data_IF_466763266060
#
_entry.id   IF_466763266060
#
_cell.length_a   1.000
_cell.length_b   1.000
_cell.length_c   1.000
_cell.angle_alpha   90.00
_cell.angle_beta   90.00
_cell.angle_gamma   90.00
#
_symmetry.space_group_name_H-M   'P 1'
#
loop_
_entity.id
_entity.type
_entity.pdbx_description
1 polymer ?
#
# COMPACT_ATOMS: atom_id res chain seq x y z
N UNK A 1 1.61 21.82 -3.65
CA UNK A 1 1.63 20.26 -3.45
C UNK A 1 3.19 20.47 -3.85
N UNK A 2 4.75 19.85 -3.14
CA UNK A 2 5.56 19.05 -4.22
C UNK A 2 4.98 18.31 -4.79
N UNK A 3 6.84 18.54 -6.30
CA UNK A 3 6.70 17.19 -7.27
C UNK A 3 6.67 16.23 -6.70
N UNK A 4 7.22 15.83 -5.81
CA UNK A 4 7.72 14.78 -4.69
C UNK A 4 6.08 14.26 -4.19
N UNK A 5 5.64 14.91 -3.43
CA UNK A 5 4.39 14.29 -3.34
C UNK A 5 3.96 13.65 -4.17
N UNK A 6 3.39 14.88 -5.29
CA UNK A 6 3.02 14.38 -6.62
C UNK A 6 3.44 13.01 -7.08
N UNK A 7 4.40 12.77 -7.09
CA UNK A 7 5.04 11.65 -7.96
C UNK A 7 4.89 10.50 -6.73
N UNK A 8 4.93 10.57 -5.67
CA UNK A 8 4.35 9.31 -4.48
C UNK A 8 3.39 9.36 -4.47
N UNK A 9 2.03 9.70 -4.78
CA UNK A 9 0.75 9.47 -4.72
C UNK A 9 0.41 8.60 -6.23
N UNK A 10 1.07 8.89 -7.32
CA UNK A 10 0.88 9.13 -8.48
C UNK A 10 1.90 6.93 -8.15
N UNK A 11 2.88 7.02 -7.74
CA UNK A 11 3.34 5.65 -7.73
C UNK A 11 2.50 4.92 -7.26
N UNK A 12 1.78 5.19 -5.53
CA UNK A 12 1.39 4.67 -4.87
C UNK A 12 -0.01 3.50 -5.21
N UNK A 13 -0.40 4.61 -6.10
CA UNK A 13 -1.74 4.93 -6.78
C UNK A 13 -1.84 3.02 -7.84
N UNK A 14 -0.48 3.27 -8.52
CA UNK A 14 0.00 2.43 -9.98
C UNK A 14 0.11 0.68 -8.90
N UNK A 15 0.97 1.11 -7.91
CA UNK A 15 1.35 -0.26 -6.79
C UNK A 15 -0.06 -0.81 -6.28
N UNK A 16 -0.74 0.29 -5.97
CA UNK A 16 -2.29 -0.16 -5.02
C UNK A 16 -3.62 -0.34 -6.46
N UNK A 17 -3.17 -0.54 -7.44
CA UNK A 17 -4.41 -1.06 -8.32
C UNK A 17 -3.42 -2.39 -8.80
N UNK A 18 -2.59 -2.60 -9.62
CA UNK A 18 -1.58 -3.75 -9.50
C UNK A 18 -1.95 -5.04 -8.95
N UNK A 19 -1.55 -4.38 -7.43
CA UNK A 19 -1.97 -5.66 -6.24
C UNK A 19 -3.33 -5.91 -6.04
N UNK A 20 -3.74 -4.48 -6.10
CA UNK A 20 -5.32 -4.68 -6.04
C UNK A 20 -6.06 -5.51 -6.73
N UNK A 21 -6.12 -5.17 -7.82
CA UNK A 21 -6.85 -6.32 -8.86
C UNK A 21 -6.11 -7.45 -8.73
N UNK A 22 -5.17 -8.09 -8.62
CA UNK A 22 -4.35 -8.93 -8.51
C UNK A 22 -5.38 -10.24 -7.69
N UNK A 23 -5.25 -9.26 -6.43
CA UNK A 23 -5.96 -9.72 -4.97
C UNK A 23 -7.64 -9.76 -5.48
N UNK A 24 -7.98 -8.74 -5.93
CA UNK A 24 -9.29 -8.81 -5.82
C UNK A 24 -10.29 -9.42 -6.97
N UNK A 25 -9.55 -10.03 -8.29
CA UNK A 25 -9.73 -10.43 -9.15
C UNK A 25 -9.36 -12.00 -9.50
N UNK A 26 -8.18 -12.50 -9.22
CA UNK A 26 -7.67 -13.51 -9.11
C UNK A 26 -6.60 -14.05 -7.75
N UNK A 27 -7.28 -13.66 -6.45
CA UNK A 27 -6.56 -13.86 -5.40
C UNK A 27 -5.57 -15.41 -5.21
N UNK A 28 -6.52 -16.37 -5.90
CA UNK A 28 -5.70 -17.71 -6.19
C UNK A 28 -4.33 -18.08 -6.67
N UNK A 29 -4.17 -17.47 -8.13
CA UNK A 29 -2.86 -17.08 -8.43
C UNK A 29 -2.12 -16.33 -8.19
N UNK A 30 -2.47 -15.07 -7.43
CA UNK A 30 -1.20 -14.39 -6.75
C UNK A 30 -0.93 -14.96 -5.55
N UNK A 31 -1.90 -15.34 -4.80
CA UNK A 31 -0.97 -16.38 -3.39
C UNK A 31 0.01 -17.58 -3.95
N UNK A 32 -0.79 -18.23 -5.09
CA UNK A 32 -0.11 -19.23 -5.31
C UNK A 32 1.47 -18.95 -5.51
N UNK A 33 1.61 -18.20 -6.63
CA UNK A 33 3.10 -16.90 -7.18
C UNK A 33 4.07 -17.17 -6.18
N UNK A 34 3.24 -15.87 -5.07
CA UNK A 34 3.75 -15.96 -3.96
C UNK A 34 3.94 -16.91 -2.47
N UNK A 35 3.29 -18.35 -2.61
CA UNK A 35 3.22 -19.19 -1.48
C UNK A 35 2.82 -18.53 -0.49
N UNK A 36 1.76 -17.30 -0.37
CA UNK A 36 1.15 -16.85 0.29
C UNK A 36 0.04 -17.75 1.13
N UNK A 37 0.72 -18.75 2.37
CA UNK A 37 -0.12 -19.57 3.12
C UNK A 37 -0.23 -18.80 4.55
N UNK A 38 -1.12 -19.66 5.45
CA UNK A 38 -2.61 -20.19 4.67
C UNK A 38 -3.63 -18.75 3.96
N UNK A 39 -4.00 -19.65 3.18
CA UNK A 39 -5.09 -18.63 2.47
C UNK A 39 -6.39 -18.71 2.49
N UNK A 40 -7.25 -17.75 2.45
CA UNK A 40 -8.54 -17.29 2.71
C UNK A 40 -9.10 -16.42 1.26
N UNK A 41 -9.55 -16.97 0.54
CA UNK A 41 -10.21 -16.11 -0.55
C UNK A 41 -10.41 -14.88 -0.09
N UNK A 42 -11.92 -14.94 0.84
CA UNK A 42 -12.55 -13.77 1.09
C UNK A 42 -11.56 -12.83 1.44
N UNK A 43 -11.10 -13.07 2.81
CA UNK A 43 -10.23 -12.29 3.10
C UNK A 43 -9.29 -11.69 2.30
N UNK A 44 -8.85 -12.39 1.46
CA UNK A 44 -7.60 -12.15 -0.01
C UNK A 44 -8.34 -10.91 -1.00
N UNK A 45 -9.28 -11.21 -1.02
CA UNK A 45 -9.98 -10.33 -1.81
C UNK A 45 -11.41 -8.84 -1.37
N UNK A 46 -11.13 -9.16 -0.01
CA UNK A 46 -11.26 -7.96 0.76
C UNK A 46 -9.77 -6.72 1.39
N UNK A 47 -8.86 -7.47 0.74
CA UNK A 47 -8.09 -6.66 0.94
C UNK A 47 -6.87 -6.23 0.04
N UNK A 48 -7.56 -6.92 -1.11
CA UNK A 48 -7.37 -6.49 -2.54
C UNK A 48 -8.44 -5.50 -2.92
N UNK A 49 -9.73 -5.16 -2.08
CA UNK A 49 -10.53 -4.35 -2.13
C UNK A 49 -10.16 -2.71 -1.69
N UNK A 50 -9.41 -3.13 -0.39
CA UNK A 50 -8.90 -1.80 0.10
C UNK A 50 -7.82 -1.28 -0.51
N UNK A 51 -6.87 -1.90 -0.74
CA UNK A 51 -5.96 -1.65 -2.34
C UNK A 51 -6.60 -1.11 -3.42
N UNK A 52 -7.67 -1.27 -3.85
CA UNK A 52 -8.28 -0.31 -5.07
C UNK A 52 -8.82 0.96 -4.21
N UNK A 53 -9.21 1.08 -3.11
CA UNK A 53 -9.76 2.10 -2.49
C UNK A 53 -9.06 3.15 -2.53
N UNK A 54 -7.37 2.73 -2.07
CA UNK A 54 -6.40 3.32 -1.66
C UNK A 54 -5.26 4.20 -2.75
N UNK A 55 -5.88 2.90 -4.10
CA UNK A 55 -5.47 3.29 -5.17
C UNK A 55 -6.17 4.80 -6.03
N UNK A 56 -7.70 4.64 -5.63
CA UNK A 56 -8.70 6.01 -5.94
C UNK A 56 -8.40 6.58 -5.16
N UNK A 57 -8.05 7.00 -3.79
CA UNK A 57 -7.31 7.90 -3.02
C UNK A 57 -6.63 8.48 -3.41
N UNK A 58 -5.23 7.81 -3.62
CA UNK A 58 -4.21 8.40 -3.81
C UNK A 58 -4.18 8.73 -5.43
N UNK A 59 -5.19 8.37 -6.29
CA UNK A 59 -5.49 9.24 -7.66
C UNK A 59 -5.94 10.30 -7.96
N UNK A 60 -6.89 10.86 -6.78
CA UNK A 60 -7.78 11.55 -6.30
C UNK A 60 -6.78 13.12 -6.09
N UNK A 61 -5.50 12.44 -5.16
CA UNK A 61 -4.58 13.43 -4.35
C UNK A 61 -3.82 13.73 -5.34
N UNK A 62 -3.43 12.93 -6.29
CA UNK A 62 -2.03 12.94 -6.96
C UNK A 62 -2.92 14.39 -8.12
N UNK A 63 -3.78 14.36 -8.59
CA UNK A 63 -4.87 15.09 -9.36
C UNK A 63 -5.44 16.43 -8.38
N UNK A 64 -5.22 16.51 -7.01
CA UNK A 64 -5.29 17.79 -6.24
C UNK A 64 -4.24 18.89 -6.79
N UNK A 65 -4.73 20.29 -6.49
CA UNK A 65 -3.46 21.31 -6.57
C UNK A 65 -2.77 21.72 -5.29
N UNK A 66 -3.70 21.82 -4.03
CA UNK A 66 -3.10 21.49 -3.10
C UNK A 66 -3.01 20.69 -1.92
N UNK A 67 -1.57 21.37 -1.02
CA UNK A 67 -1.60 20.42 0.32
C UNK A 67 -2.67 20.06 0.89
N UNK A 68 -3.38 21.41 1.31
CA UNK A 68 -4.26 21.61 2.30
C UNK A 68 -5.55 20.53 1.76
N UNK A 69 -5.61 20.17 0.47
CA UNK A 69 -6.53 19.42 -0.04
C UNK A 69 -6.35 17.92 0.68
N UNK A 70 -5.16 17.74 0.26
CA UNK A 70 -5.10 16.31 0.59
C UNK A 70 -4.10 15.64 2.43
N UNK A 71 -4.00 16.88 3.31
CA UNK A 71 -3.35 17.19 3.85
C UNK A 71 -4.03 15.77 4.77
N UNK A 72 -5.18 15.31 5.04
CA UNK A 72 -6.13 14.23 6.01
C UNK A 72 -5.57 12.89 5.13
N UNK A 73 -5.68 12.96 4.32
CA UNK A 73 -4.99 11.71 3.15
C UNK A 73 -3.62 11.37 3.44
N UNK A 74 -2.66 12.05 3.26
CA UNK A 74 -1.27 12.01 3.66
C UNK A 74 -0.93 11.77 5.00
N UNK A 75 -1.89 12.17 6.24
CA UNK A 75 -2.16 11.60 7.44
C UNK A 75 -1.94 9.88 7.55
N UNK A 76 -3.43 9.90 6.66
CA UNK A 76 -3.88 8.57 6.76
C UNK A 76 -2.68 7.32 6.14
N UNK A 77 -2.53 7.95 4.94
CA UNK A 77 -0.61 6.79 4.21
C UNK A 77 -0.05 6.86 4.87
N UNK A 78 0.21 7.84 5.81
CA UNK A 78 1.38 7.24 6.77
C UNK A 78 1.27 6.16 7.90
N UNK A 79 -0.10 6.51 8.60
CA UNK A 79 -0.41 5.81 9.43
C UNK A 79 -0.45 4.29 8.71
N UNK A 80 -0.99 4.35 7.67
CA UNK A 80 -1.40 3.05 6.61
C UNK A 80 -0.06 2.22 6.51
N UNK A 81 0.95 2.90 6.07
CA UNK A 81 2.29 2.49 5.59
C UNK A 81 3.14 1.94 7.07
N UNK A 82 3.09 3.07 7.61
CA UNK A 82 4.00 2.48 9.05
C UNK A 82 3.14 0.92 9.77
N UNK A 83 2.14 1.08 9.62
CA UNK A 83 1.12 -0.15 10.25
C UNK A 83 1.07 -1.34 9.68
N UNK A 84 1.54 -1.00 8.28
CA UNK A 84 2.11 -2.29 7.11
C UNK A 84 2.89 -2.76 6.86
N UNK A 85 4.00 -2.07 7.61
CA UNK A 85 5.15 -2.15 7.76
C UNK A 85 5.61 -2.99 8.60
N UNK A 86 4.79 -2.35 10.06
CA UNK A 86 5.42 -3.14 11.17
C UNK A 86 4.74 -4.45 11.50
N UNK A 87 3.66 -4.27 10.59
CA UNK A 87 2.68 -5.47 10.38
C UNK A 87 3.49 -6.82 9.37
N UNK A 88 4.05 -6.34 8.22
CA UNK A 88 4.90 -6.93 7.53
C UNK A 88 6.34 -7.95 7.91
N UNK A 89 6.92 -6.66 8.48
CA UNK A 89 7.86 -7.03 9.55
C UNK A 89 7.76 -8.05 10.74
N UNK A 90 6.85 -7.75 11.47
CA UNK A 90 6.35 -9.23 12.53
C UNK A 90 6.02 -10.42 12.09
N UNK A 91 5.26 -10.26 10.77
CA UNK A 91 5.17 -11.64 10.31
C UNK A 91 6.41 -12.70 10.01
N UNK A 92 7.15 -12.01 9.26
CA UNK A 92 8.72 -12.21 9.02
C UNK A 92 9.60 -12.95 9.98
N UNK A 93 9.42 -11.91 11.13
CA UNK A 93 10.66 -11.62 12.10
C UNK A 93 10.31 -12.91 13.14
N UNK A 94 8.92 -12.98 13.37
CA UNK A 94 8.32 -13.64 14.42
C UNK A 94 7.00 -14.74 14.07
N UNK A 95 6.42 -14.08 13.04
CA UNK A 95 5.42 -15.23 12.98
C UNK A 95 5.13 -16.43 11.68
N UNK A 96 6.80 -16.56 11.52
CA UNK A 96 6.74 -17.58 10.30
C UNK A 96 6.06 -17.33 8.82
N UNK A 97 6.25 -16.25 8.66
CA UNK A 97 4.89 -15.67 7.71
C UNK A 97 6.17 -15.62 6.31
N UNK A 98 5.32 -16.22 5.06
CA UNK A 98 6.28 -16.39 3.86
C UNK A 98 6.98 -15.20 3.59
N UNK A 99 8.25 -15.76 2.72
CA UNK A 99 9.08 -14.57 2.54
C UNK A 99 8.85 -13.19 1.67
N UNK A 100 7.81 -13.47 0.96
CA UNK A 100 7.12 -12.58 0.27
C UNK A 100 6.49 -11.18 0.90
N UNK A 101 6.19 -11.56 2.61
CA UNK A 101 6.05 -10.21 3.22
C UNK A 101 7.52 -9.38 2.93
N UNK A 102 8.30 -9.64 2.94
CA UNK A 102 9.43 -8.95 2.45
C UNK A 102 9.52 -7.62 1.91
N UNK A 103 8.87 -8.19 0.59
CA UNK A 103 8.58 -7.14 -0.18
C UNK A 103 7.03 -6.27 -0.12
N UNK A 104 6.30 -6.81 0.84
CA UNK A 104 4.91 -5.54 1.84
C UNK A 104 5.63 -5.22 2.14
N UNK A 105 7.17 -5.64 3.49
CA UNK A 105 7.58 -4.63 3.77
C UNK A 105 8.14 -3.58 3.49
N UNK A 106 9.11 -3.41 2.36
CA UNK A 106 9.60 -2.84 2.27
C UNK A 106 8.97 -1.71 0.99
N UNK A 107 8.22 -2.18 -0.01
CA UNK A 107 6.76 -0.75 -0.44
C UNK A 107 5.99 0.00 0.77
N UNK A 108 5.81 -0.80 2.32
CA UNK A 108 5.13 -0.26 3.03
C UNK A 108 6.02 1.05 4.00
N UNK A 109 7.37 0.53 4.10
CA UNK A 109 8.85 1.11 4.33
C UNK A 109 8.99 2.45 3.52
N UNK A 110 9.01 2.19 2.66
CA UNK A 110 9.44 2.89 1.22
C UNK A 110 8.56 3.95 1.37
N UNK A 111 7.40 3.82 0.68
CA UNK A 111 6.15 4.46 0.69
C UNK A 111 5.98 5.50 2.21
N UNK A 112 6.01 5.18 2.80
CA UNK A 112 5.84 5.97 4.72
C UNK A 112 6.83 6.38 4.50
N UNK A 113 8.15 6.43 4.51
CA UNK A 113 9.36 7.45 4.21
C UNK A 113 8.91 8.52 2.84
N UNK A 114 8.64 8.02 1.92
CA UNK A 114 8.11 9.02 0.93
C UNK A 114 7.07 9.97 1.20
N UNK A 115 6.02 9.44 1.99
CA UNK A 115 5.17 10.25 2.50
C UNK A 115 5.27 11.45 3.78
N UNK A 116 6.63 10.91 4.48
CA UNK A 116 6.92 11.39 5.47
C UNK A 116 7.69 12.65 5.16
N UNK A 117 8.97 12.22 3.95
CA UNK A 117 9.74 13.37 3.20
C UNK A 117 9.21 14.40 3.05
N UNK A 118 8.37 14.01 1.41
CA UNK A 118 7.53 14.92 1.12
C UNK A 118 5.95 15.83 1.38
N UNK A 119 6.05 15.26 2.31
CA UNK A 119 4.62 16.22 3.18
C UNK A 119 4.67 17.72 3.38
N UNK A 120 5.94 17.96 3.66
CA UNK A 120 6.19 19.53 3.96
C UNK A 120 6.54 20.58 2.46
N UNK A 121 6.73 20.23 1.55
CA UNK A 121 7.04 20.94 0.15
C UNK A 121 5.45 20.90 -0.32
#
# INVERSE_FOLDING_TARGET
MSKGLKTTFLLHAIVSLVIGLSLYLIPGVFVDLVNWTPFDPGMTQAFGAALLAFCLSSFLAYRSGTYGDVKIIVQTEILLTILGALGSLYQVLFAGGPAFNWVSFVLFAVFGALFIIYRKG
#
